data_IF_272271538367
#
_entry.id   IF_272271538367
#
_cell.length_a   1.000
_cell.length_b   1.000
_cell.length_c   1.000
_cell.angle_alpha   90.00
_cell.angle_beta   90.00
_cell.angle_gamma   90.00
#
_symmetry.space_group_name_H-M   'P 1'
#
loop_
_entity.id
_entity.type
_entity.pdbx_description
1 polymer ?
#
# COMPACT_ATOMS: atom_id res chain seq x y z
N UNK A 1 0.57 4.36 -19.20
CA UNK A 1 -0.89 3.82 -18.82
C UNK A 1 -1.88 5.20 -18.95
N UNK A 2 -2.78 5.35 -18.87
CA UNK A 2 -4.28 6.10 -19.12
C UNK A 2 -4.60 6.42 -18.02
N UNK A 3 -4.46 7.99 -17.41
CA UNK A 3 -4.46 8.29 -16.03
C UNK A 3 -5.94 7.29 -15.65
N UNK A 4 -7.13 7.56 -16.04
CA UNK A 4 -7.69 7.11 -15.57
C UNK A 4 -8.04 5.25 -15.35
N UNK A 5 -6.81 4.93 -15.98
CA UNK A 5 -6.58 3.16 -15.99
C UNK A 5 -5.91 3.15 -14.69
N UNK A 6 -4.93 4.15 -14.24
CA UNK A 6 -4.10 4.23 -13.06
C UNK A 6 -4.94 4.32 -11.83
N UNK A 7 -5.74 5.46 -12.20
CA UNK A 7 -6.78 5.69 -10.84
C UNK A 7 -7.53 4.23 -10.50
N UNK A 8 -8.25 3.67 -11.23
CA UNK A 8 -9.00 2.57 -11.07
C UNK A 8 -7.99 1.72 -10.45
N UNK A 9 -7.02 1.15 -11.08
CA UNK A 9 -6.11 0.16 -10.67
C UNK A 9 -6.13 0.55 -9.51
N UNK A 10 -5.28 1.88 -9.18
CA UNK A 10 -4.56 1.65 -7.82
C UNK A 10 -5.67 1.78 -6.77
N UNK A 11 -7.02 2.42 -6.79
CA UNK A 11 -7.78 2.06 -6.03
C UNK A 11 -8.16 0.73 -5.93
N UNK A 12 -8.37 -0.19 -6.47
CA UNK A 12 -8.71 -1.61 -6.37
C UNK A 12 -7.66 -2.06 -5.02
N UNK A 13 -6.36 -1.86 -5.98
CA UNK A 13 -4.84 -2.48 -5.22
C UNK A 13 -4.71 -1.83 -3.43
N UNK A 14 -5.19 -0.75 -3.04
CA UNK A 14 -4.78 0.06 -2.65
C UNK A 14 -6.15 -0.72 -1.15
N UNK A 15 -7.42 -0.66 -2.05
CA UNK A 15 -8.61 -1.76 -1.24
C UNK A 15 -8.25 -2.66 -0.61
N UNK A 16 -7.82 -3.88 -1.61
CA UNK A 16 -6.80 -4.71 -0.98
C UNK A 16 -5.97 -4.68 -0.17
N UNK A 17 -4.91 -3.78 0.12
CA UNK A 17 -3.85 -3.73 0.57
C UNK A 17 -4.46 -3.51 2.34
N UNK A 18 -5.19 -2.21 2.39
CA UNK A 18 -5.74 -1.82 3.79
C UNK A 18 -6.72 -2.75 4.30
N UNK A 19 -7.59 -3.24 3.38
CA UNK A 19 -8.36 -4.27 4.16
C UNK A 19 -7.65 -5.60 4.51
N UNK A 20 -6.31 -6.35 3.72
CA UNK A 20 -6.00 -7.33 4.33
C UNK A 20 -4.94 -7.20 5.40
N UNK A 21 -3.92 -5.72 5.07
CA UNK A 21 -3.35 -5.85 6.55
C UNK A 21 -4.22 -5.84 7.59
N UNK A 22 -5.00 -4.82 7.62
CA UNK A 22 -5.85 -4.29 9.18
C UNK A 22 -6.58 -5.54 9.56
N UNK A 23 -6.66 -6.65 8.82
CA UNK A 23 -7.36 -7.71 8.63
C UNK A 23 -5.71 -8.92 9.73
N UNK A 24 -4.55 -8.83 8.77
CA UNK A 24 -3.42 -9.36 9.85
C UNK A 24 -2.73 -8.87 11.11
N UNK A 25 -2.90 -7.42 11.21
CA UNK A 25 -2.67 -6.44 12.72
C UNK A 25 -3.27 -5.54 12.50
N UNK A 26 -4.61 -5.05 13.22
CA UNK A 26 -5.34 -3.83 13.12
C UNK A 26 -4.90 -3.03 14.20
N UNK A 27 -3.76 -3.28 15.00
CA UNK A 27 -2.96 -2.59 15.61
C UNK A 27 -2.07 -1.36 14.66
N UNK A 28 -0.88 -2.34 14.21
CA UNK A 28 -0.37 -1.85 13.12
C UNK A 28 -0.89 -0.87 12.39
N UNK A 29 -2.06 -1.50 11.27
CA UNK A 29 -2.35 -0.54 10.34
C UNK A 29 -3.07 1.23 10.93
N UNK A 30 -3.43 1.35 12.10
CA UNK A 30 -3.69 2.22 12.88
C UNK A 30 -2.30 3.24 13.08
N UNK A 31 -1.22 2.35 13.95
CA UNK A 31 0.13 3.11 13.75
C UNK A 31 0.73 3.63 12.27
N UNK A 32 0.47 2.72 11.05
CA UNK A 32 0.89 3.01 9.90
C UNK A 32 -0.26 4.14 9.58
N UNK A 33 -1.07 4.41 9.75
CA UNK A 33 -1.63 5.85 9.35
C UNK A 33 -1.01 7.17 9.81
N UNK A 34 -0.43 7.11 11.13
CA UNK A 34 0.31 8.27 11.39
C UNK A 34 1.77 8.72 10.47
N UNK A 35 1.26 9.72 10.29
CA UNK A 35 2.95 10.10 9.42
C UNK A 35 3.53 10.47 10.02
N UNK A 36 5.09 10.31 10.42
CA UNK A 36 6.12 10.68 11.22
C UNK A 36 6.24 10.75 12.40
N UNK A 37 6.14 9.76 13.46
CA UNK A 37 5.79 9.85 15.26
C UNK A 37 7.65 9.90 15.53
N UNK A 38 8.40 10.62 14.90
CA UNK A 38 9.63 10.44 15.36
C UNK A 38 10.22 12.05 15.22
N UNK A 39 11.40 11.96 15.99
CA UNK A 39 11.94 13.45 16.06
C UNK A 39 11.23 14.29 17.43
N UNK A 40 11.73 15.87 16.87
CA UNK A 40 10.70 16.66 17.15
C UNK A 40 8.82 16.82 16.96
N UNK A 41 8.82 16.21 18.07
CA UNK A 41 7.00 16.03 18.25
C UNK A 41 5.90 17.43 18.57
N UNK A 42 6.77 18.41 18.67
CA UNK A 42 6.08 19.72 18.43
C UNK A 42 5.35 20.39 17.52
N UNK A 43 4.30 21.19 17.26
CA UNK A 43 3.84 21.50 16.31
C UNK A 43 4.98 22.34 15.10
N UNK A 44 4.79 21.91 14.15
CA UNK A 44 5.61 22.44 12.83
C UNK A 44 7.02 21.37 13.02
N UNK A 45 6.93 19.83 12.88
CA UNK A 45 8.10 19.57 13.03
C UNK A 45 7.76 18.07 12.37
N UNK A 46 6.77 17.70 11.41
CA UNK A 46 6.07 16.73 10.63
C UNK A 46 5.94 17.30 9.42
N UNK A 47 7.01 16.47 8.16
CA UNK A 47 7.07 17.09 6.77
C UNK A 47 6.20 16.02 6.66
N UNK A 48 4.92 14.97 6.53
CA UNK A 48 3.77 15.01 5.86
C UNK A 48 2.64 16.12 5.89
N UNK A 49 2.86 16.85 7.63
CA UNK A 49 2.25 17.93 7.11
C UNK A 49 2.11 18.95 5.60
N UNK A 50 3.49 19.45 5.65
CA UNK A 50 4.10 20.08 4.57
C UNK A 50 3.59 19.28 3.41
N UNK A 51 3.80 17.56 2.95
CA UNK A 51 3.27 17.19 1.88
C UNK A 51 1.62 17.76 1.51
N UNK A 52 1.19 17.66 2.72
CA UNK A 52 -0.74 17.86 2.71
C UNK A 52 -0.96 19.19 2.17
N UNK A 53 -0.36 20.11 2.73
CA UNK A 53 -0.21 21.65 2.02
C UNK A 53 0.48 21.64 0.85
N UNK A 54 1.53 21.05 0.13
CA UNK A 54 2.18 21.02 -0.90
C UNK A 54 1.24 20.60 -2.15
N UNK A 55 0.23 19.36 -1.23
CA UNK A 55 -0.82 18.74 -1.93
C UNK A 55 -1.65 19.58 -2.59
N UNK A 56 -2.73 20.49 -1.24
CA UNK A 56 -3.56 21.41 -1.43
C UNK A 56 -3.23 22.40 -2.15
N UNK A 57 -2.17 22.90 -2.39
CA UNK A 57 -1.82 24.03 -3.58
C UNK A 57 -1.90 23.49 -4.81
N UNK A 58 -1.32 22.60 -4.79
CA UNK A 58 -1.24 21.70 -6.49
C UNK A 58 -2.80 21.36 -6.92
N UNK A 59 -3.66 21.08 -5.89
CA UNK A 59 -5.45 21.25 -6.47
C UNK A 59 -5.85 22.32 -6.34
N UNK A 60 -5.24 23.66 -5.62
CA UNK A 60 -5.78 24.86 -6.38
C UNK A 60 -5.55 25.57 -7.45
N UNK A 61 -4.25 25.31 -7.89
CA UNK A 61 -3.31 25.62 -9.08
C UNK A 61 -4.00 24.46 -10.57
N UNK A 62 -4.13 23.16 -9.94
CA UNK A 62 -4.86 22.63 -11.08
C UNK A 62 -6.65 22.56 -11.29
N UNK A 63 -6.92 23.32 -10.35
CA UNK A 63 -8.36 23.76 -10.57
C UNK A 63 -8.76 24.80 -10.98
N UNK A 64 -8.20 25.73 -11.49
CA UNK A 64 -7.82 26.67 -12.05
C UNK A 64 -8.69 26.52 -13.23
N UNK A 65 -9.71 26.82 -13.51
CA UNK A 65 -10.24 26.64 -15.21
C UNK A 65 -9.85 27.36 -16.34
N UNK A 66 -8.61 28.23 -15.72
CA UNK A 66 -8.11 28.60 -17.17
C UNK A 66 -6.79 28.39 -16.96
N UNK A 67 -6.72 28.31 -19.08
CA UNK A 67 -5.05 27.76 -19.04
C UNK A 67 -3.97 28.29 -17.81
N UNK A 68 -2.93 27.35 -17.58
CA UNK A 68 -2.16 27.64 -16.84
C UNK A 68 -0.89 28.51 -17.31
N UNK A 69 -0.23 29.89 -17.03
CA UNK A 69 0.65 30.50 -17.74
C UNK A 69 2.28 29.84 -16.85
N UNK A 70 3.15 30.31 -17.92
CA UNK A 70 4.04 29.70 -17.75
C UNK A 70 4.93 29.58 -16.49
N UNK A 71 4.78 30.74 -15.41
CA UNK A 71 5.00 30.52 -14.34
C UNK A 71 4.05 29.87 -13.17
N UNK A 72 2.76 29.75 -13.73
CA UNK A 72 2.17 28.92 -12.79
C UNK A 72 2.38 27.32 -13.18
N UNK A 73 2.72 27.20 -14.55
CA UNK A 73 3.12 25.64 -14.78
C UNK A 73 4.80 25.14 -14.09
N UNK A 74 5.51 26.54 -14.31
CA UNK A 74 6.63 26.51 -13.16
C UNK A 74 6.38 25.78 -11.87
N UNK A 75 5.28 26.30 -10.95
CA UNK A 75 4.85 26.52 -9.71
C UNK A 75 4.28 24.93 -9.84
N UNK A 76 3.09 24.35 -10.47
CA UNK A 76 3.16 22.95 -10.52
C UNK A 76 4.25 22.50 -10.47
N UNK A 77 5.25 22.38 -11.71
CA UNK A 77 5.66 21.32 -11.68
C UNK A 77 6.51 21.33 -10.41
N UNK A 78 7.09 22.20 -9.34
CA UNK A 78 7.72 22.30 -8.74
C UNK A 78 7.92 21.76 -7.48
N UNK A 79 6.35 22.05 -7.52
CA UNK A 79 5.48 21.18 -6.20
C UNK A 79 5.33 20.08 -6.72
N UNK A 80 4.82 19.36 -7.62
CA UNK A 80 5.32 17.68 -8.37
C UNK A 80 6.49 17.22 -7.98
N UNK A 81 7.41 17.95 -7.61
CA UNK A 81 8.51 17.49 -7.74
C UNK A 81 9.20 17.25 -5.86
N UNK A 82 8.48 18.05 -5.18
CA UNK A 82 8.58 18.20 -3.67
C UNK A 82 7.69 17.26 -3.12
N UNK A 83 6.16 17.05 -3.75
CA UNK A 83 5.49 16.09 -3.52
C UNK A 83 6.57 14.53 -3.75
N UNK A 84 6.45 14.27 -4.67
CA UNK A 84 7.61 13.21 -4.98
C UNK A 84 8.46 13.22 -4.16
N UNK A 85 9.16 13.91 -3.44
CA UNK A 85 10.20 13.67 -2.40
C UNK A 85 9.97 13.47 -1.06
N UNK A 86 8.24 13.85 -0.57
CA UNK A 86 7.68 13.52 0.44
C UNK A 86 7.54 12.20 1.39
N UNK A 87 9.03 12.28 1.50
CA UNK A 87 9.36 10.39 2.57
C UNK A 87 8.31 10.24 3.43
N UNK A 88 7.87 11.18 4.55
CA UNK A 88 7.07 11.22 5.27
C UNK A 88 5.90 10.82 4.80
N UNK A 89 5.12 10.84 4.03
CA UNK A 89 3.69 10.15 3.66
C UNK A 89 3.68 8.89 3.18
N UNK A 90 5.43 8.37 2.74
CA UNK A 90 5.51 7.11 2.45
C UNK A 90 5.85 6.36 3.47
N UNK A 91 6.57 6.62 4.33
CA UNK A 91 6.83 5.84 5.19
C UNK A 91 5.76 5.13 6.06
N UNK A 92 4.65 5.73 6.13
CA UNK A 92 3.08 4.81 6.38
C UNK A 92 2.72 3.88 5.35
N UNK A 93 2.94 4.10 3.81
CA UNK A 93 2.44 3.15 3.42
C UNK A 93 3.46 1.88 3.21
N UNK A 94 5.11 1.92 3.38
CA UNK A 94 5.79 0.86 3.26
C UNK A 94 5.35 0.40 4.98
N UNK A 95 4.88 0.55 6.27
CA UNK A 95 4.82 0.08 7.15
C UNK A 95 3.25 -0.76 6.87
N UNK A 96 2.48 -0.20 6.13
CA UNK A 96 1.26 -0.91 5.89
C UNK A 96 1.60 -2.07 4.89
N UNK A 97 2.31 -1.87 4.09
CA UNK A 97 2.75 -3.29 3.62
C UNK A 97 3.75 -4.03 3.88
N UNK A 98 4.55 -4.11 5.14
CA UNK A 98 5.36 -4.76 6.08
C UNK A 98 4.44 -5.74 6.59
N UNK A 99 3.38 -4.68 7.29
CA UNK A 99 2.07 -6.21 8.07
C UNK A 99 2.03 -7.42 7.44
N UNK A 100 1.62 -7.69 6.37
CA UNK A 100 1.38 -8.61 5.82
C UNK A 100 2.65 -9.89 5.66
N UNK A 101 4.06 -9.38 6.17
CA UNK A 101 5.16 -9.79 6.45
C UNK A 101 5.57 -9.83 7.99
N UNK A 102 4.50 -10.34 9.01
CA UNK A 102 4.91 -9.60 9.89
C UNK A 102 6.10 -8.77 10.89
N UNK A 103 6.09 -7.70 9.81
CA UNK A 103 7.16 -6.81 10.59
C UNK A 103 6.67 -5.99 11.52
N UNK A 104 7.12 -5.64 12.60
CA UNK A 104 6.72 -4.55 13.37
C UNK A 104 6.67 -3.03 12.82
N UNK A 105 6.16 -2.53 13.00
CA UNK A 105 5.76 -0.95 12.71
C UNK A 105 6.83 -0.18 13.14
N UNK A 106 7.67 0.22 12.17
CA UNK A 106 8.68 1.18 12.42
C UNK A 106 8.69 2.15 12.03
N UNK A 107 9.25 3.68 12.71
CA UNK A 107 9.42 4.65 12.79
C UNK A 107 10.79 5.07 11.64
N UNK A 108 11.31 4.03 10.96
CA UNK A 108 12.39 4.32 10.20
C UNK A 108 12.19 3.20 8.96
N UNK A 109 11.02 3.49 8.56
CA UNK A 109 10.70 1.89 7.47
C UNK A 109 11.90 2.08 6.03
N UNK A 110 12.43 2.98 5.84
CA UNK A 110 13.58 3.61 5.01
C UNK A 110 14.72 3.37 5.38
N UNK A 111 15.08 3.36 6.51
CA UNK A 111 16.56 3.38 7.61
C UNK A 111 17.70 2.43 6.42
N UNK A 112 17.22 1.53 5.71
CA UNK A 112 18.19 0.31 5.18
C UNK A 112 18.87 1.03 3.82
N UNK A 113 18.14 2.20 3.53
CA UNK A 113 18.12 2.89 1.83
C UNK A 113 19.03 3.82 2.57
N UNK A 114 19.30 4.40 3.64
CA UNK A 114 20.31 5.47 3.81
C UNK A 114 22.12 5.15 3.99
N UNK A 115 22.33 6.03 2.76
CA UNK A 115 24.19 5.84 2.63
C UNK A 115 24.84 6.92 3.75
N UNK A 116 26.00 6.19 4.26
CA UNK A 116 26.58 6.80 5.18
C UNK A 116 27.98 7.15 4.43
N UNK A 117 28.04 8.16 3.66
CA UNK A 117 29.09 8.81 3.01
C UNK A 117 30.14 8.66 3.74
N UNK A 118 31.62 8.12 4.00
CA UNK A 118 32.94 8.07 4.68
C UNK A 118 33.61 9.94 4.42
N UNK A 119 33.56 10.26 3.71
CA UNK A 119 34.79 11.39 3.39
C UNK A 119 34.00 12.82 2.10
N UNK A 120 33.37 13.70 2.20
CA UNK A 120 33.47 14.24 3.79
C UNK A 120 31.74 13.45 4.55
N UNK A 121 32.19 12.91 5.80
CA UNK A 121 31.40 12.36 6.68
C UNK A 121 29.48 13.34 6.51
N UNK A 122 28.75 12.35 5.45
CA UNK A 122 27.47 13.06 5.35
C UNK A 122 26.79 11.82 5.08
N UNK A 123 25.43 12.07 6.09
CA UNK A 123 24.44 10.98 5.97
C UNK A 123 23.41 11.52 4.89
N UNK A 124 22.80 10.73 3.93
CA UNK A 124 22.33 10.86 2.67
C UNK A 124 21.04 9.96 2.19
N UNK A 125 20.22 10.39 2.92
CA UNK A 125 18.55 9.84 2.67
C UNK A 125 18.32 9.37 1.29
N UNK A 126 17.31 8.72 1.07
CA UNK A 126 16.87 7.86 0.19
C UNK A 126 16.35 9.51 -0.84
N UNK A 127 16.52 9.28 -1.98
CA UNK A 127 15.65 9.60 -3.06
C UNK A 127 14.29 9.43 -3.25
N UNK A 128 13.54 9.48 -3.85
CA UNK A 128 11.70 9.44 -4.45
C UNK A 128 12.07 8.15 -5.12
N UNK A 129 12.82 7.65 -6.11
CA UNK A 129 13.56 6.69 -6.72
C UNK A 129 13.61 5.78 -6.36
N UNK A 130 14.77 5.90 -4.84
CA UNK A 130 15.16 4.60 -4.08
C UNK A 130 13.87 4.10 -3.58
N UNK A 131 12.93 5.13 -2.99
CA UNK A 131 11.76 5.16 -1.74
C UNK A 131 10.66 4.07 -2.87
N UNK A 132 10.12 4.82 -4.26
CA UNK A 132 9.38 4.14 -4.60
C UNK A 132 9.64 2.40 -5.27
N UNK A 133 10.86 2.33 -5.59
CA UNK A 133 11.72 1.19 -5.64
C UNK A 133 11.29 0.11 -4.68
N UNK A 134 11.80 0.68 -3.29
CA UNK A 134 11.52 -0.05 -2.45
C UNK A 134 9.80 -0.45 -2.35
N UNK A 135 9.02 0.62 -2.46
CA UNK A 135 7.87 0.33 -2.11
C UNK A 135 7.13 -1.23 -3.48
N UNK A 136 7.97 -0.76 -4.33
CA UNK A 136 7.44 -1.72 -5.86
C UNK A 136 7.63 -3.50 -5.13
N UNK A 137 9.32 -3.15 -4.65
CA UNK A 137 9.81 -4.56 -4.09
C UNK A 137 9.17 -4.93 -3.37
N UNK A 138 8.46 -4.68 -2.14
CA UNK A 138 7.79 -4.56 -1.20
C UNK A 138 6.68 -5.52 -1.83
N UNK A 139 5.73 -4.33 -2.73
CA UNK A 139 4.48 -4.72 -2.85
C UNK A 139 4.57 -6.07 -3.88
N UNK A 140 5.65 -6.80 -4.68
CA UNK A 140 5.69 -7.82 -4.98
C UNK A 140 6.49 -8.82 -4.40
N UNK A 141 7.01 -8.50 -2.79
CA UNK A 141 7.33 -9.47 -1.86
C UNK A 141 6.03 -10.09 -1.40
N UNK A 142 4.87 -9.39 -1.14
CA UNK A 142 3.60 -9.42 -0.07
C UNK A 142 2.75 -10.37 -1.78
N UNK A 143 3.25 -10.33 -2.44
CA UNK A 143 2.20 -11.30 -3.64
C UNK A 143 0.99 -9.99 -3.83
N UNK A 144 1.46 -8.85 -4.21
CA UNK A 144 0.82 -7.70 -4.97
C UNK A 144 1.52 -6.92 -6.30
N UNK A 145 1.53 -8.02 -7.27
CA UNK A 145 2.53 -7.52 -8.74
C UNK A 145 1.52 -6.29 -8.91
N UNK A 146 0.32 -6.57 -8.83
CA UNK A 146 -0.59 -4.98 -9.62
C UNK A 146 -0.10 -3.79 -8.29
N UNK A 147 -0.39 -3.82 -7.81
CA UNK A 147 -0.07 -2.45 -6.90
C UNK A 147 1.01 -1.98 -6.94
N UNK A 148 2.48 -3.14 -6.94
CA UNK A 148 4.16 -2.35 -7.85
C UNK A 148 4.26 -1.95 -8.84
N UNK A 149 3.73 -2.58 -9.48
CA UNK A 149 3.03 -1.64 -11.37
C UNK A 149 2.83 -0.61 -11.10
N UNK A 150 1.70 -0.14 -10.49
CA UNK A 150 1.02 1.61 -10.17
C UNK A 150 2.08 1.99 -9.71
N UNK A 151 2.74 1.18 -8.37
CA UNK A 151 3.78 2.55 -7.52
C UNK A 151 5.04 2.92 -8.58
N UNK A 152 5.21 2.24 -9.33
CA UNK A 152 6.33 2.53 -10.24
C UNK A 152 6.07 3.65 -11.07
N UNK A 153 4.82 3.89 -11.39
CA UNK A 153 4.09 4.98 -12.19
C UNK A 153 4.03 6.20 -11.17
N UNK A 154 3.78 6.45 -10.08
CA UNK A 154 3.39 7.37 -9.48
C UNK A 154 3.89 8.90 -9.49
N UNK A 155 5.17 8.38 -10.12
CA UNK A 155 6.13 9.57 -10.16
C UNK A 155 6.61 9.37 -11.48
N UNK A 156 7.30 10.82 -12.30
CA UNK A 156 8.13 10.21 -13.62
C UNK A 156 9.30 10.63 -12.66
N UNK A 157 10.09 10.09 -12.63
CA UNK A 157 11.71 10.08 -12.42
C UNK A 157 12.23 11.13 -13.65
N UNK A 158 11.83 11.11 -14.71
CA UNK A 158 12.33 12.35 -16.03
C UNK A 158 11.80 13.63 -15.52
N UNK A 159 10.35 14.22 -15.32
CA UNK A 159 10.13 15.40 -14.54
C UNK A 159 10.65 15.68 -13.22
N UNK A 160 10.93 14.69 -12.39
CA UNK A 160 10.91 14.74 -10.77
C UNK A 160 12.95 15.71 -11.08
N UNK A 161 13.37 14.69 -11.65
CA UNK A 161 15.21 15.38 -11.68
C UNK A 161 14.95 16.43 -12.36
N UNK A 162 14.29 16.67 -13.40
CA UNK A 162 14.48 17.92 -14.11
C UNK A 162 13.97 18.97 -13.35
N UNK A 163 13.24 18.82 -12.66
CA UNK A 163 12.64 19.92 -11.97
C UNK A 163 13.67 20.08 -11.20
N UNK A 164 14.30 19.15 -9.75
CA UNK A 164 14.83 19.24 -8.87
C UNK A 164 16.18 19.48 -9.04
N UNK A 165 16.97 19.37 -10.35
CA UNK A 165 17.88 20.10 -10.58
C UNK A 165 18.18 21.28 -11.61
N UNK A 166 17.12 21.79 -11.84
CA UNK A 166 16.86 23.00 -12.80
C UNK A 166 17.20 22.79 -14.31
N UNK A 167 17.41 21.33 -14.29
CA UNK A 167 17.81 21.19 -16.14
C UNK A 167 16.73 20.70 -17.10
N UNK A 168 15.20 21.75 -17.04
CA UNK A 168 14.70 21.63 -18.19
C UNK A 168 14.76 23.49 -18.72
N UNK A 169 13.89 22.61 -19.51
CA UNK A 169 13.43 24.25 -20.49
C UNK A 169 11.63 24.17 -20.61
N UNK A 170 10.95 25.01 -20.00
CA UNK A 170 9.35 24.77 -20.81
C UNK A 170 9.64 26.20 -21.78
N UNK A 171 8.76 24.89 -22.85
CA UNK A 171 8.33 25.90 -24.19
C UNK A 171 7.27 25.77 -24.36
N UNK A 172 6.59 26.25 -25.53
CA UNK A 172 5.32 25.99 -26.02
C UNK A 172 4.83 25.03 -27.05
N UNK A 173 5.67 24.12 -26.88
CA UNK A 173 5.79 22.65 -27.06
C UNK A 173 5.79 21.62 -25.82
N UNK A 174 5.92 21.90 -24.86
CA UNK A 174 6.06 21.53 -23.45
C UNK A 174 7.44 21.37 -23.03
N UNK A 175 8.08 20.04 -22.32
CA UNK A 175 9.01 20.09 -21.29
C UNK A 175 9.89 19.41 -22.22
N UNK A 176 10.87 20.41 -21.92
CA UNK A 176 12.17 19.79 -22.59
C UNK A 176 13.20 19.21 -21.49
N UNK A 177 13.51 18.50 -21.37
CA UNK A 177 14.68 17.78 -20.27
C UNK A 177 15.84 17.33 -21.33
N UNK A 178 17.03 18.04 -20.46
CA UNK A 178 18.67 17.89 -20.94
C UNK A 178 19.03 17.03 -20.90
N UNK A 179 18.66 15.94 -19.56
CA UNK A 179 19.78 14.93 -19.27
C UNK A 179 21.02 15.21 -18.80
N UNK A 180 21.56 16.21 -17.93
CA UNK A 180 22.80 16.78 -17.69
C UNK A 180 23.79 16.06 -17.52
N UNK A 181 23.89 14.79 -16.70
CA UNK A 181 24.45 13.41 -15.87
C UNK A 181 24.58 12.58 -17.48
N UNK A 182 24.17 12.62 -18.33
CA UNK A 182 24.03 11.93 -19.41
C UNK A 182 22.52 11.13 -20.53
N UNK A 183 22.84 10.50 -21.63
CA UNK A 183 21.46 10.36 -22.03
C UNK A 183 21.18 11.09 -23.59
N UNK A 184 20.18 10.84 -23.70
CA UNK A 184 19.59 11.66 -25.40
C UNK A 184 18.82 12.46 -24.19
N UNK A 185 18.75 13.64 -24.95
CA UNK A 185 17.51 15.22 -24.62
C UNK A 185 16.33 14.54 -25.07
N UNK A 186 15.30 14.74 -24.12
CA UNK A 186 13.87 14.48 -24.50
C UNK A 186 12.61 15.82 -24.31
N UNK A 187 11.45 15.68 -25.03
CA UNK A 187 10.67 16.23 -25.07
C UNK A 187 9.61 15.61 -24.35
N UNK A 188 9.07 16.03 -23.52
CA UNK A 188 7.55 15.97 -23.47
C UNK A 188 6.74 16.64 -23.72
N UNK A 189 5.54 16.17 -24.93
CA UNK A 189 4.26 16.99 -24.63
C UNK A 189 3.95 17.73 -23.65
N UNK A 190 2.66 18.35 -23.50
CA UNK A 190 2.15 18.94 -22.39
C UNK A 190 1.05 17.89 -22.15
N UNK A 191 0.60 17.41 -22.75
CA UNK A 191 -0.68 15.85 -22.53
C UNK A 191 0.34 15.28 -21.37
N UNK A 192 1.65 15.12 -21.99
CA UNK A 192 2.32 14.13 -21.35
C UNK A 192 2.84 14.61 -19.63
N UNK A 193 3.20 15.41 -19.92
CA UNK A 193 3.02 16.60 -18.27
C UNK A 193 2.06 16.11 -17.46
N UNK A 194 0.54 17.02 -18.01
CA UNK A 194 -0.41 16.62 -17.71
C UNK A 194 -0.82 15.13 -17.37
N UNK A 195 -0.60 14.23 -17.86
CA UNK A 195 -0.95 12.95 -17.32
C UNK A 195 -0.33 12.11 -16.17
N UNK A 196 1.28 12.90 -16.07
CA UNK A 196 1.89 12.31 -15.25
C UNK A 196 1.61 13.55 -13.63
N UNK A 197 0.87 14.50 -13.73
CA UNK A 197 0.51 15.37 -12.91
C UNK A 197 -0.89 14.85 -12.06
N UNK A 198 -1.42 14.64 -13.49
CA UNK A 198 -2.93 13.54 -12.77
C UNK A 198 -2.87 12.34 -12.02
N UNK A 199 -1.65 11.32 -12.53
CA UNK A 199 -1.64 10.47 -11.83
C UNK A 199 -0.74 10.78 -10.80
N UNK A 200 0.16 11.38 -10.18
CA UNK A 200 0.69 11.95 -9.12
C UNK A 200 -0.31 12.51 -8.07
N UNK A 201 -1.19 13.12 -8.42
CA UNK A 201 -2.47 13.74 -7.80
C UNK A 201 -3.39 12.51 -6.92
N UNK A 202 -4.02 11.88 -7.90
CA UNK A 202 -4.83 11.04 -7.50
C UNK A 202 -3.69 9.78 -6.76
N UNK A 203 -2.83 9.30 -7.00
CA UNK A 203 -2.08 8.77 -5.95
C UNK A 203 -2.27 9.33 -4.43
N UNK A 204 -1.52 10.95 -4.50
CA UNK A 204 -1.53 11.53 -3.24
C UNK A 204 -3.17 11.72 -2.03
N UNK A 205 -4.14 11.33 -3.42
CA UNK A 205 -5.53 11.61 -2.98
C UNK A 205 -6.03 10.26 -2.26
N UNK A 206 -6.00 9.25 -3.34
CA UNK A 206 -6.33 8.02 -2.64
C UNK A 206 -5.42 8.12 -1.50
N UNK A 207 -4.41 7.48 -1.53
CA UNK A 207 -3.51 6.99 -0.48
C UNK A 207 -4.13 8.03 0.90
N UNK A 208 -3.96 9.16 0.95
CA UNK A 208 -5.07 10.11 1.81
C UNK A 208 -6.07 9.75 2.92
N UNK A 209 -7.02 9.38 1.63
CA UNK A 209 -8.52 9.30 1.57
C UNK A 209 -8.20 7.39 2.41
N UNK A 210 -7.72 6.38 1.84
CA UNK A 210 -7.91 5.27 2.56
C UNK A 210 -6.78 5.46 4.10
N UNK A 211 -5.76 6.26 4.28
CA UNK A 211 -5.51 6.36 5.38
C UNK A 211 -6.22 7.36 6.63
N UNK A 212 -7.11 8.46 6.28
CA UNK A 212 -8.42 8.84 6.77
C UNK A 212 -9.46 7.83 7.04
N UNK A 213 -10.14 7.16 6.16
CA UNK A 213 -10.99 6.22 6.29
C UNK A 213 -10.53 5.10 7.72
N UNK A 214 -8.94 4.50 7.45
CA UNK A 214 -8.77 3.50 8.70
C UNK A 214 -9.23 4.50 9.89
N UNK A 215 -8.56 5.79 10.00
CA UNK A 215 -8.49 6.64 11.27
C UNK A 215 -9.83 6.75 11.90
N UNK A 216 -11.21 7.02 10.67
CA UNK A 216 -12.22 7.05 10.86
C UNK A 216 -13.20 5.74 11.14
N UNK A 217 -12.93 4.47 11.08
CA UNK A 217 -13.42 3.18 11.54
C UNK A 217 -12.70 3.01 13.51
N UNK A 218 -12.02 4.03 13.66
CA UNK A 218 -11.66 4.20 15.67
C UNK A 218 -12.68 5.09 15.57
N UNK A 219 -13.37 5.61 15.34
CA UNK A 219 -14.30 6.66 15.93
C UNK A 219 -15.86 5.55 15.97
N UNK A 220 -16.58 5.52 16.67
CA UNK A 220 -15.98 5.49 18.07
C UNK A 220 -14.81 4.78 18.19
N UNK A 221 -14.05 5.12 19.62
CA UNK A 221 -12.86 3.96 20.12
C UNK A 221 -13.32 2.74 19.91
N UNK A 222 -11.76 1.77 19.85
CA UNK A 222 -12.23 0.56 19.80
C UNK A 222 -11.07 -0.06 20.48
N UNK A 223 -11.30 -1.27 21.46
CA UNK A 223 -10.31 -2.08 21.88
C UNK A 223 -9.87 -3.38 21.39
N UNK A 224 -8.80 -3.35 20.32
CA UNK A 224 -8.18 -4.75 20.05
C UNK A 224 -7.02 -5.16 20.45
N UNK A 225 -7.04 -6.70 20.63
CA UNK A 225 -6.16 -7.14 20.85
C UNK A 225 -5.60 -7.80 19.98
N UNK A 226 -3.85 -7.05 20.05
CA UNK A 226 -3.04 -7.78 19.14
C UNK A 226 -1.39 -7.13 19.91
N UNK A 227 -0.81 -7.27 18.28
CA UNK A 227 0.83 -6.78 19.08
C UNK A 227 0.85 -5.46 18.05
N UNK A 228 1.46 -4.27 18.96
CA UNK A 228 2.11 -3.05 18.49
C UNK A 228 2.99 -3.20 18.58
N UNK A 229 3.50 -3.01 17.17
CA UNK A 229 5.22 -3.27 16.67
C UNK A 229 5.89 -4.24 17.39
N UNK A 230 6.68 -4.39 17.88
CA UNK A 230 7.26 -5.41 18.89
C UNK A 230 7.14 -5.88 20.20
N UNK A 231 6.23 -5.06 20.90
CA UNK A 231 5.63 -5.77 22.11
C UNK A 231 4.93 -7.03 21.65
N UNK A 232 4.33 -8.04 23.09
CA UNK A 232 3.63 -9.23 23.33
C UNK A 232 1.89 -8.53 22.88
N UNK A 233 1.37 -9.20 22.39
CA UNK A 233 -0.34 -9.06 22.34
C UNK A 233 -0.67 -8.84 23.45
N UNK A 234 -1.70 -7.97 23.52
CA UNK A 234 -2.35 -7.08 24.44
C UNK A 234 -3.55 -6.63 24.45
N UNK A 235 -4.40 -6.22 24.97
CA UNK A 235 -5.42 -5.19 24.78
C UNK A 235 -5.03 -3.54 24.35
N UNK A 236 -5.28 -2.95 23.00
CA UNK A 236 -5.26 -1.43 22.43
C UNK A 236 -6.09 -0.66 22.79
N UNK A 237 -6.60 0.29 23.13
CA UNK A 237 -7.47 1.49 22.74
C UNK A 237 -6.97 2.15 21.78
N UNK A 238 -7.66 2.11 20.38
CA UNK A 238 -7.28 3.25 19.95
C UNK A 238 -8.84 3.87 19.55
N UNK A 239 -8.31 5.19 19.18
CA UNK A 239 -9.62 6.52 19.05
C UNK A 239 -8.92 7.31 18.18
N UNK A 240 -9.96 7.92 17.58
CA UNK A 240 -9.86 8.96 16.61
C UNK A 240 -11.70 9.68 16.83
N UNK A 241 -10.83 11.15 17.91
CA UNK A 241 -11.37 11.77 18.86
C UNK A 241 -12.23 12.84 17.43
N UNK A 242 -13.36 13.57 17.87
CA UNK A 242 -13.75 14.63 17.32
C UNK A 242 -12.97 15.78 16.84
N UNK A 243 -11.46 15.67 17.67
CA UNK A 243 -10.96 16.89 17.85
C UNK A 243 -9.66 16.86 16.93
N UNK A 244 -10.00 15.86 16.11
CA UNK A 244 -9.12 15.02 15.22
C UNK A 244 -7.23 14.87 15.72
N UNK A 245 -7.67 14.43 17.30
CA UNK A 245 -6.64 13.80 18.05
C UNK A 245 -6.52 11.93 18.10
N UNK A 246 -5.37 11.33 17.21
CA UNK A 246 -5.62 10.22 16.59
C UNK A 246 -4.49 9.49 17.91
N UNK A 247 -5.46 8.25 18.76
CA UNK A 247 -4.98 8.31 19.57
C UNK A 247 -4.39 6.22 19.90
N UNK A 248 -3.53 5.98 20.52
CA UNK A 248 -3.30 4.58 20.83
C UNK A 248 -2.79 4.41 22.20
N UNK A 249 -3.37 3.57 23.01
CA UNK A 249 -2.65 3.56 24.52
C UNK A 249 -3.58 2.09 25.23
N UNK A 250 -3.35 2.00 26.05
CA UNK A 250 -3.23 0.66 27.15
C UNK A 250 -2.96 0.58 28.12
N UNK A 251 -3.95 0.10 29.18
CA UNK A 251 -3.69 -0.59 30.54
C UNK A 251 -3.72 -1.62 31.06
N UNK A 252 -3.37 -2.20 29.84
CA UNK A 252 -3.13 -4.08 30.43
C UNK A 252 -2.08 -3.92 31.81
N UNK A 253 -1.83 -4.89 31.99
CA UNK A 253 -1.28 -5.16 33.19
C UNK A 253 -0.07 -6.32 33.07
N UNK A 254 -0.52 -6.23 31.68
CA UNK A 254 0.94 -7.85 30.53
C UNK A 254 -0.43 -8.02 29.34
N UNK A 255 0.63 -9.34 28.83
CA UNK A 255 0.35 -9.77 27.38
C UNK A 255 -1.17 -10.54 27.99
N UNK A 256 -2.29 -10.67 27.01
CA UNK A 256 -3.53 -11.31 26.40
C UNK A 256 -3.66 -11.47 25.10
N UNK A 257 -4.25 -12.41 24.75
CA UNK A 257 -4.86 -13.42 23.91
C UNK A 257 -6.03 -13.46 24.16
N UNK A 258 -6.85 -13.14 22.89
CA UNK A 258 -8.09 -13.97 22.44
C UNK A 258 -8.55 -14.94 21.81
N UNK A 259 -9.89 -15.62 21.39
CA UNK A 259 -9.75 -16.57 20.09
C UNK A 259 -9.57 -15.94 18.86
N UNK A 260 -10.25 -14.36 18.85
CA UNK A 260 -9.66 -13.66 17.58
C UNK A 260 -8.81 -13.52 17.24
N UNK A 261 -8.05 -13.24 17.87
CA UNK A 261 -6.46 -13.13 17.81
C UNK A 261 -5.60 -14.57 17.66
N UNK A 262 -5.83 -15.42 18.07
CA UNK A 262 -5.27 -17.04 18.49
C UNK A 262 -5.34 -17.28 16.80
N UNK A 263 -7.17 -16.94 16.09
CA UNK A 263 -7.39 -17.58 15.01
C UNK A 263 -6.24 -16.71 13.95
N UNK A 264 -6.62 -15.79 13.99
CA UNK A 264 -5.79 -14.68 13.01
C UNK A 264 -4.22 -14.74 12.79
N UNK A 265 -3.82 -15.52 14.23
CA UNK A 265 -2.37 -15.26 13.98
C UNK A 265 -1.80 -17.50 13.48
N UNK A 266 -2.82 -18.06 13.48
CA UNK A 266 -2.92 -19.72 12.65
C UNK A 266 -3.12 -18.68 10.87
N UNK A 267 -4.36 -18.14 10.82
CA UNK A 267 -4.33 -17.93 9.37
C UNK A 267 -2.93 -17.42 8.72
N UNK A 268 -2.31 -16.05 9.23
CA UNK A 268 -1.17 -15.23 9.14
C UNK A 268 0.14 -16.09 9.03
N UNK A 269 0.35 -17.16 9.61
CA UNK A 269 1.30 -17.82 9.71
C UNK A 269 1.11 -18.97 8.16
N UNK A 270 -0.07 -18.92 7.55
CA UNK A 270 -0.32 -19.81 6.22
C UNK A 270 -0.23 -18.92 5.10
N UNK A 271 0.02 -17.76 5.68
CA UNK A 271 0.07 -16.71 4.28
C UNK A 271 1.51 -16.87 4.00
N UNK A 272 2.42 -17.24 4.58
CA UNK A 272 3.91 -16.85 4.80
C UNK A 272 4.83 -15.63 3.97
N UNK A 273 4.13 -14.96 4.65
CA UNK A 273 4.22 -13.63 4.11
C UNK A 273 3.71 -12.70 2.62
N UNK A 274 2.91 -13.19 2.30
CA UNK A 274 1.84 -12.94 1.16
C UNK A 274 0.43 -12.30 1.38
N UNK A 275 -0.08 -11.89 0.59
CA UNK A 275 -1.39 -11.52 0.63
C UNK A 275 -2.28 -12.94 0.50
N UNK A 276 -1.84 -13.59 -0.21
CA UNK A 276 -2.74 -14.93 -0.71
C UNK A 276 -1.71 -15.65 -0.47
N UNK A 277 -2.48 -17.47 -0.02
CA UNK A 277 -2.06 -18.39 -0.73
C UNK A 277 -2.91 -19.53 -1.26
N UNK A 278 -2.21 -20.14 -2.41
CA UNK A 278 -3.21 -21.31 -2.83
C UNK A 278 -2.69 -22.43 -2.64
N UNK A 279 -3.31 -23.57 -1.71
CA UNK A 279 -3.22 -25.16 -1.05
C UNK A 279 -3.43 -26.24 -2.34
N UNK A 280 -2.40 -26.92 -2.76
CA UNK A 280 -2.58 -27.82 -4.45
C UNK A 280 -2.21 -28.62 -3.28
N UNK A 281 -3.98 -29.79 -4.24
CA UNK A 281 -3.42 -31.65 -3.95
C UNK A 281 -2.45 -32.08 -4.41
N UNK A 282 -2.23 -33.06 -4.06
CA UNK A 282 -1.11 -33.82 -5.09
C UNK A 282 -1.25 -33.55 -6.66
N UNK A 283 -0.38 -33.64 -7.37
CA UNK A 283 -0.71 -33.85 -8.70
C UNK A 283 -1.73 -32.41 -9.32
N UNK A 284 -2.57 -31.81 -8.46
CA UNK A 284 -3.24 -30.85 -8.99
C UNK A 284 -2.19 -29.28 -9.15
N UNK A 285 -3.02 -28.44 -10.58
CA UNK A 285 -2.53 -26.92 -10.76
C UNK A 285 -3.85 -26.47 -10.52
N UNK A 286 -3.23 -24.84 -10.24
CA UNK A 286 -4.29 -24.31 -10.66
C UNK A 286 -5.00 -23.61 -12.20
N UNK A 287 -5.96 -23.62 -12.50
CA UNK A 287 -6.81 -23.98 -13.68
C UNK A 287 -6.12 -22.51 -14.08
N UNK A 288 -5.54 -22.36 -15.65
CA UNK A 288 -5.27 -21.18 -16.37
C UNK A 288 -6.43 -19.99 -16.11
N UNK A 289 -7.59 -20.65 -15.91
CA UNK A 289 -8.31 -19.58 -16.20
C UNK A 289 -8.61 -18.75 -15.07
N UNK A 290 -8.56 -19.22 -13.32
CA UNK A 290 -8.56 -19.24 -12.53
C UNK A 290 -7.00 -18.27 -12.02
N UNK A 291 -6.05 -18.84 -12.23
CA UNK A 291 -4.35 -17.88 -12.31
C UNK A 291 -4.27 -16.75 -13.42
N UNK A 292 -5.48 -16.66 -14.34
CA UNK A 292 -5.52 -15.76 -15.25
C UNK A 292 -5.91 -14.21 -14.65
N UNK A 293 -7.56 -15.25 -13.79
CA UNK A 293 -8.15 -13.95 -12.87
C UNK A 293 -7.46 -13.52 -11.49
N UNK A 294 -6.48 -14.30 -10.95
CA UNK A 294 -5.72 -14.37 -9.75
C UNK A 294 -4.31 -12.92 -10.27
N UNK A 295 -3.83 -13.12 -11.30
CA UNK A 295 -3.16 -12.13 -12.06
C UNK A 295 -3.58 -10.82 -12.42
N UNK A 296 -4.96 -11.00 -12.94
CA UNK A 296 -6.10 -9.47 -13.40
C UNK A 296 -6.57 -8.84 -11.85
N UNK A 297 -6.90 -9.70 -11.00
CA UNK A 297 -6.86 -8.44 -10.00
C UNK A 297 -5.87 -8.26 -9.51
N UNK A 298 -4.19 -8.76 -9.77
CA UNK A 298 -2.81 -7.72 -9.29
C UNK A 298 -2.18 -8.97 -8.16
N UNK A 299 -2.87 -9.85 -8.28
CA UNK A 299 -2.09 -10.91 -7.06
C UNK A 299 -0.71 -11.53 -7.68
N UNK A 300 -0.35 -12.60 -6.69
CA UNK A 300 0.34 -13.74 -7.02
C UNK A 300 0.87 -14.40 -5.69
N UNK A 301 -0.16 -15.16 -5.44
CA UNK A 301 -0.30 -16.22 -4.24
C UNK A 301 0.99 -16.40 -4.10
N UNK A 302 1.04 -17.18 -2.66
CA UNK A 302 2.11 -18.26 -1.88
C UNK A 302 1.58 -19.57 -2.61
N UNK A 303 2.50 -20.54 -3.97
CA UNK A 303 1.53 -21.79 -4.25
C UNK A 303 2.70 -22.95 -2.68
N UNK A 304 1.43 -23.67 -2.15
CA UNK A 304 2.20 -24.60 -1.69
C UNK A 304 1.44 -25.95 -2.26
N UNK A 305 2.03 -26.87 -3.11
CA UNK A 305 1.90 -27.60 -3.31
C UNK A 305 2.52 -28.89 -2.52
N UNK A 306 1.55 -30.09 -2.32
CA UNK A 306 1.40 -30.50 -1.40
C UNK A 306 1.96 -32.44 -2.05
N UNK A 307 2.68 -33.38 -1.06
CA UNK A 307 3.81 -34.18 -1.63
C UNK A 307 2.43 -35.08 -1.80
N UNK A 308 1.57 -35.71 -1.05
CA UNK A 308 0.79 -36.78 -0.16
C UNK A 308 -0.32 -35.99 0.29
N UNK A 309 -1.74 -36.88 -0.40
CA UNK A 309 -2.64 -36.63 0.06
C UNK A 309 -3.32 -36.30 1.39
N UNK A 310 -2.23 -37.00 2.36
CA UNK A 310 -2.99 -37.47 4.18
C UNK A 310 -2.09 -35.65 4.41
N UNK A 311 -1.06 -35.02 3.79
CA UNK A 311 -1.47 -33.89 4.80
C UNK A 311 -1.87 -32.82 3.72
N UNK A 312 -2.52 -32.28 3.31
CA UNK A 312 -3.46 -32.13 2.45
C UNK A 312 -4.83 -31.97 2.79
N UNK A 313 -5.50 -33.32 3.11
CA UNK A 313 -6.71 -33.11 4.00
C UNK A 313 -6.04 -32.97 6.05
N UNK A 314 -4.89 -33.20 6.58
CA UNK A 314 -4.14 -32.64 7.70
C UNK A 314 -4.25 -31.30 7.09
N UNK A 315 -4.17 -30.27 6.90
CA UNK A 315 -4.70 -28.96 6.03
C UNK A 315 -5.95 -28.59 6.37
N UNK A 316 -7.29 -29.42 5.94
CA UNK A 316 -8.46 -29.17 5.57
C UNK A 316 -8.74 -29.03 7.26
N UNK A 317 -8.46 -30.90 7.69
CA UNK A 317 -9.14 -30.87 9.46
C UNK A 317 -8.94 -30.12 10.43
N UNK A 318 -7.64 -29.27 10.45
CA UNK A 318 -6.90 -28.42 11.09
C UNK A 318 -7.61 -26.84 10.32
N UNK A 319 -8.13 -26.46 9.58
CA UNK A 319 -8.92 -25.45 9.25
C UNK A 319 -10.07 -25.34 9.63
N UNK A 320 -10.70 -26.74 9.19
CA UNK A 320 -12.43 -27.14 10.27
C UNK A 320 -12.15 -27.15 11.45
N UNK A 321 -11.40 -28.19 12.49
CA UNK A 321 -11.28 -28.06 13.93
C UNK A 321 -10.38 -26.30 14.54
N UNK A 322 -10.22 -25.53 13.87
CA UNK A 322 -9.92 -24.54 14.23
C UNK A 322 -10.56 -23.31 13.56
N UNK A 323 -11.78 -23.56 13.02
CA UNK A 323 -12.52 -22.25 12.39
C UNK A 323 -11.77 -21.21 11.60
N UNK A 324 -10.88 -21.53 10.96
CA UNK A 324 -10.17 -20.67 9.84
C UNK A 324 -10.89 -20.24 8.56
N UNK A 325 -12.28 -21.09 8.46
CA UNK A 325 -12.94 -20.74 7.03
C UNK A 325 -13.58 -19.59 7.45
N UNK A 326 -13.36 -18.69 6.30
CA UNK A 326 -14.02 -16.87 5.68
C UNK A 326 -15.37 -17.21 6.37
N UNK A 327 -16.32 -16.23 7.36
CA UNK A 327 -17.22 -15.94 8.00
C UNK A 327 -18.55 -16.19 6.66
N UNK A 328 -18.36 -16.51 5.28
CA UNK A 328 -19.60 -16.97 4.27
C UNK A 328 -19.58 -18.08 3.78
N UNK A 329 -18.63 -18.93 4.17
CA UNK A 329 -18.37 -20.07 3.09
C UNK A 329 -18.55 -21.55 4.10
N UNK A 330 -19.57 -21.98 3.40
CA UNK A 330 -20.04 -23.48 4.27
C UNK A 330 -18.35 -24.08 3.53
N UNK A 331 -18.18 -25.72 4.25
CA UNK A 331 -17.63 -26.76 3.92
C UNK A 331 -17.35 -27.61 2.40
N UNK A 332 -18.43 -26.78 1.37
CA UNK A 332 -18.23 -27.75 0.34
C UNK A 332 -17.59 -27.65 -0.73
N UNK A 333 -16.73 -28.16 -0.79
CA UNK A 333 -15.54 -28.65 -1.92
C UNK A 333 -16.38 -28.74 -3.69
N UNK A 334 -16.49 -28.50 -4.22
CA UNK A 334 -16.76 -28.56 -6.07
C UNK A 334 -15.53 -29.40 -6.14
N UNK A 335 -15.53 -30.34 -7.01
CA UNK A 335 -14.26 -31.26 -7.40
C UNK A 335 -12.99 -30.50 -7.55
N UNK A 336 -13.61 -29.68 -8.69
CA UNK A 336 -12.30 -28.71 -9.17
C UNK A 336 -11.83 -27.40 -8.31
N UNK A 337 -12.39 -27.42 -6.96
CA UNK A 337 -11.74 -26.13 -6.21
C UNK A 337 -10.60 -26.51 -5.68
N UNK A 338 -10.04 -25.49 -5.54
CA UNK A 338 -8.56 -24.95 -4.70
C UNK A 338 -9.00 -24.69 -3.45
N UNK A 339 -7.94 -24.63 -2.27
CA UNK A 339 -8.21 -24.38 -1.05
C UNK A 339 -7.28 -23.41 -1.22
N UNK A 340 -7.61 -21.91 -1.16
CA UNK A 340 -7.13 -20.77 -1.07
C UNK A 340 -7.02 -20.14 0.61
N UNK A 341 -6.20 -19.29 0.65
CA UNK A 341 -6.38 -18.35 1.96
C UNK A 341 -6.04 -17.03 1.69
N UNK A 342 -6.72 -15.46 2.78
CA UNK A 342 -6.41 -14.61 2.42
C UNK A 342 -6.43 -14.13 3.86
N UNK A 343 -6.17 -12.95 4.55
CA UNK A 343 -6.26 -12.51 6.21
C UNK A 343 -7.58 -12.78 6.20
N UNK A 344 -8.59 -12.61 5.47
CA UNK A 344 -9.42 -13.40 6.05
C UNK A 344 -10.59 -14.62 6.66
N UNK A 345 -9.32 -15.83 6.02
CA UNK A 345 -9.56 -16.96 6.19
C UNK A 345 -9.28 -18.35 4.76
N UNK A 346 -10.14 -19.55 5.06
CA UNK A 346 -9.71 -20.30 3.85
C UNK A 346 -10.95 -20.03 3.10
N UNK A 347 -10.45 -20.55 1.93
CA UNK A 347 -12.10 -21.01 1.06
C UNK A 347 -11.62 -21.58 0.06
N UNK A 348 -12.79 -22.14 -0.38
CA UNK A 348 -12.93 -23.15 -1.93
C UNK A 348 -12.79 -22.54 -3.01
N UNK A 349 -11.67 -22.22 -3.94
CA UNK A 349 -12.21 -21.16 -5.04
C UNK A 349 -11.75 -22.08 -6.40
N UNK A 350 -13.04 -21.53 -6.96
CA UNK A 350 -12.68 -23.17 -8.66
C UNK A 350 -12.93 -22.31 -9.84
N UNK A 351 -13.49 -20.51 -9.77
CA UNK A 351 -13.41 -20.07 -10.49
C UNK A 351 -13.40 -18.55 -10.24
N UNK A 352 -13.05 -17.81 -11.53
CA UNK A 352 -13.14 -16.12 -11.59
C UNK A 352 -14.21 -15.04 -10.57
N UNK A 353 -15.09 -15.63 -10.99
CA UNK A 353 -16.22 -14.92 -10.24
C UNK A 353 -16.05 -15.17 -8.72
N UNK A 354 -15.83 -16.47 -8.25
CA UNK A 354 -16.03 -17.40 -7.08
C UNK A 354 -14.85 -16.60 -6.21
N UNK A 355 -13.49 -15.57 -6.95
CA UNK A 355 -12.60 -15.05 -6.25
C UNK A 355 -13.13 -13.97 -6.22
N UNK A 356 -13.33 -12.81 -7.29
CA UNK A 356 -13.69 -11.32 -7.08
C UNK A 356 -14.99 -11.80 -6.06
N UNK A 357 -15.88 -12.32 -5.99
CA UNK A 357 -17.10 -12.62 -5.31
C UNK A 357 -16.05 -12.79 -3.26
N UNK A 358 -14.76 -12.78 -3.66
CA UNK A 358 -14.04 -13.30 -2.01
C UNK A 358 -13.20 -12.24 -1.46
N UNK A 359 -12.97 -11.23 -2.82
CA UNK A 359 -12.40 -10.24 -2.65
C UNK A 359 -13.07 -8.91 -2.04
N UNK A 360 -12.25 -8.14 -1.43
CA UNK A 360 -12.67 -6.82 -0.55
C UNK A 360 -13.47 -6.26 -1.74
N UNK A 361 -14.53 -5.68 -1.35
CA UNK A 361 -15.79 -4.38 -2.21
C UNK A 361 -14.67 -3.57 -2.75
N UNK A 362 -14.48 -3.44 -3.80
CA UNK A 362 -13.64 -1.96 -4.45
C UNK A 362 -15.17 -0.83 -5.13
N UNK A 363 -14.86 0.39 -4.19
CA UNK A 363 -15.99 1.56 -4.32
C UNK A 363 -15.70 1.95 -6.15
N UNK A 364 -16.63 2.13 -6.21
CA UNK A 364 -16.73 2.75 -8.07
C UNK A 364 -16.21 4.37 -7.61
N UNK A 365 -14.98 4.99 -8.40
CA UNK A 365 -14.71 5.73 -8.46
C UNK A 365 -15.67 6.79 -9.24
N UNK A 366 -16.27 7.96 -9.16
CA UNK A 366 -16.66 8.77 -10.24
C UNK A 366 -15.02 9.53 -10.99
N UNK A 367 -14.35 9.12 -12.16
CA UNK A 367 -13.70 10.92 -12.63
C UNK A 367 -14.37 11.37 -12.98
N UNK A 368 -14.83 12.62 -12.09
CA UNK A 368 -14.77 14.01 -12.68
C UNK A 368 -14.16 14.13 -14.00
N UNK A 369 -14.37 14.02 -15.55
CA UNK A 369 -14.14 14.81 -16.61
C UNK A 369 -13.16 16.27 -16.35
#
# INVERSE_FOLDING_TARGET
>A
MEPAVYLRTLNTQLTYLFAFAGRINEIDIAAATSAESRGAQNAGWNTAETAHQVFAELKTLGSKGEPLSRPELRQVLSLYAQLAEAGGVYEGLLNTMLIAQLKPWNMWPFQDLVRVRQAPRAVIGPNANAMFRRLAEVATAIGMPGLARVLELAFRDDIRNGMAHADYILAPNGLRLRRRNGGQPIVLSLEQVTAALQIALWFFELLQEFQHRVRESYRPAKTVIGRFSANPPMPWTIEFAENGIFSISTDAPGPQVDAAYERQAMINDRLGGKMMAAYLKPGSEISPALQAAIVDAGFEPLVVAFLDGEQFEALVAEVDGNGLWAPLSGPEAAEDAFLMATPFGFRWIATAEALSAWLPAVDEIDIAQ
#
